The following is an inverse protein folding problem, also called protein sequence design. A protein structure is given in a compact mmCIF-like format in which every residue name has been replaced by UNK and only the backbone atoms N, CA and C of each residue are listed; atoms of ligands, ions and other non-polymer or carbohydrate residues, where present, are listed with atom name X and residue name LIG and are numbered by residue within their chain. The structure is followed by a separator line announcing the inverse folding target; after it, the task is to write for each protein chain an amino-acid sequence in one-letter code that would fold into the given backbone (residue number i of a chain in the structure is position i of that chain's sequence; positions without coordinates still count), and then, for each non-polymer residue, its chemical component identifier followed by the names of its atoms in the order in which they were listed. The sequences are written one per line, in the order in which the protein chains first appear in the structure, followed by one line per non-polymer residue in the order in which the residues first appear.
data_IF_422094802407
#
_entry.id   IF_422094802407
#
_cell.length_a   1.000
_cell.length_b   1.000
_cell.length_c   1.000
_cell.angle_alpha   90.00
_cell.angle_beta   90.00
_cell.angle_gamma   90.00
#
_symmetry.space_group_name_H-M   'P 1'
#
loop_
_entity.id
_entity.type
_entity.pdbx_description
1 polymer ?
#
# COMPACT_ATOMS: atom_id res chain seq x y z
N UNK A 1 -1.87 -23.09 -107.41
CA UNK A 1 -2.48 -22.67 -106.44
C UNK A 1 -1.80 -21.35 -106.90
N UNK A 2 -2.02 -19.79 -107.30
CA UNK A 2 -3.16 -18.77 -106.94
C UNK A 2 -3.07 -18.48 -105.52
N UNK A 3 -2.55 -16.87 -105.31
CA UNK A 3 -2.83 -15.58 -106.06
C UNK A 3 -1.92 -14.88 -104.35
N UNK A 4 -1.11 -13.94 -104.50
CA UNK A 4 -1.06 -12.68 -105.12
C UNK A 4 -1.70 -11.87 -103.92
N UNK A 5 -1.34 -10.63 -103.56
CA UNK A 5 -1.70 -9.68 -103.62
C UNK A 5 -0.70 -8.49 -101.79
N UNK A 6 -0.21 -7.72 -101.90
CA UNK A 6 -0.49 -6.42 -102.83
C UNK A 6 0.53 -4.91 -101.94
N UNK A 7 1.53 -4.45 -102.52
CA UNK A 7 2.48 -3.49 -102.06
C UNK A 7 1.60 -2.29 -101.88
N UNK A 8 2.44 -1.25 -101.37
CA UNK A 8 1.90 0.78 -101.20
C UNK A 8 1.72 0.93 -100.16
N UNK A 9 3.01 1.90 -99.08
CA UNK A 9 3.19 2.66 -99.76
C UNK A 9 3.08 4.30 -99.41
N UNK A 10 3.81 4.68 -98.07
CA UNK A 10 3.51 6.73 -98.81
C UNK A 10 4.46 7.11 -97.44
N UNK A 11 5.48 7.12 -97.32
CA UNK A 11 6.11 8.77 -96.77
C UNK A 11 5.49 9.77 -96.26
N UNK A 12 5.53 10.40 -95.65
CA UNK A 12 5.13 11.61 -95.34
C UNK A 12 5.45 11.94 -93.96
N UNK A 13 6.19 13.56 -92.95
CA UNK A 13 7.07 14.08 -93.73
C UNK A 13 7.10 15.12 -92.35
N UNK A 14 8.10 15.40 -91.84
CA UNK A 14 9.14 16.46 -90.99
C UNK A 14 7.78 16.79 -89.56
N UNK A 15 8.36 17.07 -88.54
CA UNK A 15 7.94 17.83 -87.57
C UNK A 15 8.74 18.01 -85.91
N UNK A 16 10.50 18.53 -86.17
CA UNK A 16 11.01 18.64 -85.20
C UNK A 16 10.08 20.20 -84.37
N UNK A 17 10.04 19.79 -83.07
CA UNK A 17 10.09 20.35 -82.14
C UNK A 17 10.38 20.69 -80.85
N UNK A 18 11.83 20.66 -80.22
CA UNK A 18 12.14 20.71 -78.98
C UNK A 18 10.97 21.27 -78.15
N UNK A 19 10.54 20.96 -76.73
CA UNK A 19 10.51 21.62 -75.83
C UNK A 19 10.56 21.24 -74.73
N UNK A 20 11.01 22.54 -74.29
CA UNK A 20 12.28 22.79 -72.98
C UNK A 20 11.16 22.17 -71.80
N UNK A 21 12.08 21.79 -70.56
CA UNK A 21 11.36 20.73 -69.41
C UNK A 21 10.61 22.09 -68.71
N UNK A 22 9.51 22.21 -68.55
CA UNK A 22 9.11 22.71 -67.54
C UNK A 22 9.21 22.64 -65.95
N UNK A 23 9.91 23.14 -65.39
CA UNK A 23 10.19 22.81 -64.03
C UNK A 23 8.48 22.95 -63.29
N UNK A 24 8.16 22.24 -62.89
CA UNK A 24 6.50 21.94 -62.41
C UNK A 24 7.07 21.99 -60.70
N UNK A 25 7.85 23.30 -60.06
CA UNK A 25 7.32 23.34 -58.23
C UNK A 25 6.17 22.82 -58.03
N UNK A 26 6.70 21.24 -57.54
CA UNK A 26 5.65 20.67 -56.69
C UNK A 26 5.68 21.07 -55.10
N UNK A 27 5.18 22.24 -54.76
CA UNK A 27 5.37 22.58 -53.27
C UNK A 27 4.55 21.16 -52.36
N UNK A 28 5.11 20.68 -51.80
CA UNK A 28 5.64 19.43 -51.50
C UNK A 28 4.19 20.13 -49.98
N UNK A 29 3.26 20.12 -50.07
CA UNK A 29 2.15 20.88 -48.66
C UNK A 29 2.74 19.24 -47.56
N UNK A 30 3.78 19.73 -46.50
CA UNK A 30 3.46 19.05 -45.55
C UNK A 30 2.23 19.29 -44.65
N UNK A 31 1.55 18.07 -45.07
CA UNK A 31 0.30 17.87 -43.66
C UNK A 31 0.80 17.99 -42.55
N UNK A 32 0.96 19.28 -41.94
CA UNK A 32 1.14 19.49 -40.38
C UNK A 32 0.09 18.41 -39.32
N UNK A 33 0.31 17.33 -39.24
CA UNK A 33 -0.31 16.61 -38.08
C UNK A 33 -0.76 17.33 -37.05
N UNK A 34 -2.02 18.04 -37.35
CA UNK A 34 -2.11 18.77 -35.80
C UNK A 34 -1.25 17.81 -34.54
N UNK A 35 -1.06 19.19 -33.32
CA UNK A 35 -0.26 18.49 -32.73
C UNK A 35 -1.46 17.67 -31.73
N UNK A 36 -0.73 16.00 -31.71
CA UNK A 36 -1.90 14.88 -30.67
C UNK A 36 -1.54 15.62 -29.04
N UNK A 37 -3.03 16.45 -29.19
CA UNK A 37 -3.08 16.61 -27.48
C UNK A 37 -2.31 16.00 -26.51
N UNK A 38 -1.03 15.89 -25.96
CA UNK A 38 -0.23 14.97 -24.92
C UNK A 38 -1.76 15.42 -24.11
N UNK A 39 -2.43 13.93 -23.94
CA UNK A 39 -3.11 13.66 -23.03
C UNK A 39 -2.54 14.36 -21.65
N UNK A 40 -2.69 15.57 -21.28
CA UNK A 40 -2.34 15.81 -20.01
C UNK A 40 -2.74 15.10 -18.77
N UNK A 41 -1.85 13.52 -18.80
CA UNK A 41 -2.35 13.03 -17.37
C UNK A 41 -2.73 13.91 -16.47
N UNK A 42 -3.93 13.47 -15.68
CA UNK A 42 -4.59 14.13 -14.72
C UNK A 42 -3.21 13.10 -13.62
N UNK A 43 -2.56 13.52 -13.13
CA UNK A 43 -1.77 13.13 -12.00
C UNK A 43 -1.65 13.56 -11.25
N UNK A 44 -2.22 12.47 -9.94
CA UNK A 44 -2.77 12.98 -8.27
C UNK A 44 -1.39 12.90 -7.91
N UNK A 45 -0.71 14.05 -6.93
CA UNK A 45 0.32 14.34 -6.19
C UNK A 45 -0.33 14.60 -4.56
N UNK A 46 0.98 13.70 -4.01
CA UNK A 46 0.80 13.60 -2.35
C UNK A 46 2.03 14.35 -2.02
N UNK A 47 1.32 15.74 -1.11
CA UNK A 47 1.70 16.42 0.09
C UNK A 47 2.42 15.68 1.17
N UNK A 48 3.55 15.11 1.40
CA UNK A 48 4.21 14.50 2.75
C UNK A 48 4.74 15.28 3.36
N UNK A 49 4.61 15.64 4.78
CA UNK A 49 5.47 16.39 5.76
C UNK A 49 6.61 15.88 6.47
N UNK A 50 7.26 16.83 5.95
CA UNK A 50 9.13 16.56 6.31
C UNK A 50 9.62 17.08 4.89
N UNK A 51 8.77 16.67 3.37
CA UNK A 51 9.44 16.38 2.13
C UNK A 51 8.82 17.77 1.29
N UNK A 52 10.01 18.24 0.53
CA UNK A 52 10.33 19.43 0.00
C UNK A 52 9.30 19.60 -0.93
N UNK A 53 8.74 18.49 -2.05
CA UNK A 53 7.66 19.18 -3.07
C UNK A 53 7.19 17.64 -3.13
N UNK A 54 6.17 17.96 -3.58
CA UNK A 54 4.77 16.77 -3.60
C UNK A 54 5.24 15.40 -5.20
N UNK A 55 4.73 14.13 -4.62
CA UNK A 55 5.18 13.35 -5.17
C UNK A 55 4.04 12.78 -5.95
N UNK A 56 4.40 12.50 -6.75
CA UNK A 56 3.70 11.50 -7.96
C UNK A 56 3.14 10.28 -7.04
N UNK A 57 1.30 10.09 -7.02
CA UNK A 57 0.84 8.85 -6.10
C UNK A 57 1.46 7.65 -6.14
N UNK A 58 2.18 7.49 -7.34
CA UNK A 58 2.68 5.84 -7.58
C UNK A 58 3.90 6.13 -7.07
N UNK A 59 4.68 6.99 -7.27
CA UNK A 59 6.01 7.23 -6.76
C UNK A 59 6.00 7.03 -5.66
N UNK A 60 4.58 7.81 -4.31
CA UNK A 60 4.69 8.12 -3.05
C UNK A 60 3.89 6.83 -2.64
N UNK A 61 3.30 5.35 -3.65
CA UNK A 61 2.67 4.53 -2.93
C UNK A 61 4.33 2.93 -3.14
N UNK A 62 4.84 3.47 -4.03
CA UNK A 62 6.26 2.61 -4.08
C UNK A 62 7.23 2.91 -2.97
N UNK A 63 6.92 4.43 -2.51
CA UNK A 63 7.68 4.34 -1.17
C UNK A 63 7.00 3.64 0.31
N UNK A 64 5.60 3.60 0.11
CA UNK A 64 5.18 3.24 1.29
C UNK A 64 5.40 1.56 1.05
N UNK A 65 4.92 1.23 0.25
CA UNK A 65 5.45 -0.44 -0.47
C UNK A 65 6.77 -0.94 0.32
N UNK A 66 7.37 -0.25 -0.25
CA UNK A 66 9.06 -0.12 0.37
C UNK A 66 9.19 -0.17 1.85
N UNK A 67 8.86 0.46 2.26
CA UNK A 67 8.34 0.73 3.61
C UNK A 67 7.52 -0.13 4.71
N UNK A 68 6.58 -0.82 4.25
CA UNK A 68 5.62 -1.11 4.88
C UNK A 68 5.92 -2.72 4.70
N UNK A 69 5.79 -3.38 3.79
CA UNK A 69 6.12 -5.01 3.26
C UNK A 69 7.56 -5.29 3.34
N UNK A 70 8.12 -6.14 3.25
CA UNK A 70 9.34 -6.91 2.69
C UNK A 70 9.19 -7.41 1.20
N UNK A 71 10.10 -7.18 0.20
CA UNK A 71 9.97 -6.95 -1.00
C UNK A 71 10.56 -8.58 -1.45
N UNK A 72 10.87 -9.43 -0.36
CA UNK A 72 10.67 -10.78 -0.72
C UNK A 72 9.17 -11.32 -0.90
N UNK A 73 8.11 -10.71 0.00
CA UNK A 73 6.91 -11.15 -0.22
C UNK A 73 6.36 -11.11 -1.63
N UNK A 74 5.08 -12.05 -1.84
CA UNK A 74 4.83 -12.97 -2.97
C UNK A 74 4.34 -11.34 -3.75
N UNK A 75 4.69 -11.22 -4.85
CA UNK A 75 3.84 -9.96 -5.77
C UNK A 75 2.40 -9.92 -5.39
N UNK A 76 1.64 -10.68 -5.35
CA UNK A 76 -0.05 -10.94 -5.08
C UNK A 76 0.05 -10.10 -4.03
N UNK A 77 0.29 -10.20 -3.10
CA UNK A 77 0.75 -9.72 -1.41
C UNK A 77 1.29 -8.23 -1.59
N UNK A 78 2.45 -8.17 -2.22
CA UNK A 78 2.42 -6.72 -2.74
C UNK A 78 1.65 -6.06 -3.45
N UNK A 79 0.88 -6.20 -4.60
CA UNK A 79 -0.33 -5.58 -5.20
C UNK A 79 -1.25 -5.01 -4.35
N UNK A 80 -1.81 -6.10 -3.74
CA UNK A 80 -2.83 -5.99 -2.34
C UNK A 80 -2.28 -4.94 -1.16
N UNK A 81 -0.99 -4.23 -0.80
CA UNK A 81 -0.77 -3.74 -0.47
C UNK A 81 -0.61 -1.73 -1.14
N UNK A 82 -0.27 -2.32 -2.10
CA UNK A 82 -0.03 -1.34 -3.23
C UNK A 82 -1.71 -0.40 -3.28
N UNK A 83 -2.66 -1.19 -3.58
CA UNK A 83 -3.87 -0.71 -3.26
C UNK A 83 -4.69 -0.48 -2.31
N UNK A 84 -4.16 -1.35 -0.84
CA UNK A 84 -4.82 -0.48 0.32
C UNK A 84 -4.01 0.83 0.86
N UNK A 85 -2.09 0.70 0.21
CA UNK A 85 -2.12 1.83 0.74
C UNK A 85 -2.14 2.94 -0.15
N UNK A 86 -2.48 2.83 -1.62
CA UNK A 86 -3.30 3.42 -2.69
C UNK A 86 -4.65 4.48 -1.56
N UNK A 87 -5.60 3.94 -1.37
CA UNK A 87 -6.74 3.86 -1.01
C UNK A 87 -6.79 4.68 0.43
N UNK A 88 -5.90 4.35 1.42
CA UNK A 88 -5.87 5.12 2.36
C UNK A 88 -5.30 6.48 2.11
N UNK A 89 -4.11 6.47 1.34
CA UNK A 89 -3.40 7.84 0.78
C UNK A 89 -4.76 8.98 0.09
N UNK A 90 -5.36 8.11 -0.77
CA UNK A 90 -6.71 9.05 -1.22
C UNK A 90 -7.16 9.83 -0.28
N UNK A 91 -7.91 8.35 0.46
CA UNK A 91 -8.78 8.78 1.38
C UNK A 91 -8.23 10.31 2.68
N UNK A 92 -6.99 9.85 3.10
CA UNK A 92 -6.39 10.77 3.87
C UNK A 92 -6.13 11.81 3.54
N UNK A 93 -6.26 11.81 2.21
CA UNK A 93 -5.07 13.56 1.89
C UNK A 93 -6.29 14.10 1.20
N UNK A 94 -7.63 13.53 0.98
CA UNK A 94 -8.60 14.38 0.14
C UNK A 94 -7.90 14.25 -1.38
N UNK A 95 -7.70 13.00 -2.33
CA UNK A 95 -7.04 13.21 -3.29
C UNK A 95 -6.05 13.99 -3.73
N UNK A 96 -5.22 14.05 -2.60
CA UNK A 96 -3.90 15.51 -2.49
C UNK A 96 -3.99 16.58 -1.76
N UNK A 97 -5.07 16.84 -1.20
CA UNK A 97 -5.78 18.33 -1.31
C UNK A 97 -4.95 19.08 0.36
N UNK A 98 -4.73 17.75 0.73
CA UNK A 98 -4.14 17.79 2.79
C UNK A 98 -2.96 16.65 2.53
N UNK A 99 -1.68 17.12 3.23
CA UNK A 99 -0.72 17.00 3.36
C UNK A 99 -0.96 15.03 4.01
N UNK A 100 -0.26 14.31 4.02
CA UNK A 100 -0.17 13.67 5.24
C UNK A 100 0.87 12.54 6.11
N UNK A 101 1.23 12.75 7.53
CA UNK A 101 2.32 12.85 8.35
C UNK A 101 2.68 10.87 7.76
N UNK A 102 4.14 10.78 7.56
CA UNK A 102 4.58 9.51 7.02
C UNK A 102 5.21 8.84 8.49
N UNK A 103 3.82 8.65 9.42
CA UNK A 103 4.52 7.77 10.60
C UNK A 103 3.73 6.59 10.70
N UNK A 104 4.19 5.73 12.04
CA UNK A 104 3.60 4.36 11.65
C UNK A 104 1.72 4.43 12.19
N UNK A 105 1.70 5.78 12.93
CA UNK A 105 0.29 5.77 13.00
C UNK A 105 -0.76 6.40 11.38
N UNK A 106 0.35 6.52 10.46
CA UNK A 106 -0.79 6.48 8.85
C UNK A 106 0.05 5.60 8.04
N UNK A 107 1.21 5.83 7.55
CA UNK A 107 1.85 5.34 6.23
C UNK A 107 3.36 5.22 6.67
N UNK A 108 4.33 4.89 6.64
CA UNK A 108 6.04 4.76 6.36
C UNK A 108 6.04 5.03 4.69
N UNK A 109 6.85 6.10 4.69
CA UNK A 109 7.20 6.38 3.37
C UNK A 109 9.04 6.18 3.41
N UNK A 110 9.48 5.57 2.52
CA UNK A 110 10.97 5.97 2.45
C UNK A 110 11.34 6.09 0.51
N UNK A 111 11.61 7.19 1.11
CA UNK A 111 12.34 7.88 -0.37
C UNK A 111 13.16 7.04 -1.21
N UNK A 112 13.55 7.49 -2.38
CA UNK A 112 14.43 6.57 -3.13
C UNK A 112 15.88 6.54 -2.10
N UNK A 113 16.43 7.88 -1.86
CA UNK A 113 17.58 7.54 -0.86
C UNK A 113 17.59 6.31 0.29
N UNK A 114 16.29 6.58 0.26
CA UNK A 114 16.23 5.35 1.82
C UNK A 114 15.93 4.21 1.52
N UNK A 115 15.35 3.97 0.04
CA UNK A 115 15.45 2.47 -0.41
C UNK A 115 16.92 1.95 -0.69
N UNK A 116 17.33 3.18 -1.34
CA UNK A 116 19.00 2.84 -2.26
C UNK A 116 19.47 2.32 -0.59
N UNK A 117 19.59 3.12 0.21
CA UNK A 117 20.83 2.35 1.61
C UNK A 117 20.40 1.41 2.00
N UNK A 118 18.56 1.26 2.19
CA UNK A 118 18.48 -0.18 2.66
C UNK A 118 18.46 -1.60 2.10
N UNK A 119 18.56 -1.44 0.52
CA UNK A 119 18.47 -2.67 -0.23
C UNK A 119 20.07 -2.58 -0.93
N UNK A 120 20.42 -1.76 -0.73
CA UNK A 120 22.21 -1.40 -1.03
C UNK A 120 22.19 -1.88 -2.65
N UNK A 121 23.49 -3.13 -2.73
CA UNK A 121 23.34 -3.80 -3.82
C UNK A 121 22.11 -4.74 -4.93
N UNK A 122 21.25 -4.85 -3.86
CA UNK A 122 19.83 -5.35 -4.65
C UNK A 122 19.03 -4.13 -4.84
N UNK A 123 19.53 -3.16 -5.04
CA UNK A 123 18.14 -2.14 -5.09
C UNK A 123 17.68 -1.96 -6.53
N UNK A 124 17.81 -2.53 -7.57
CA UNK A 124 17.79 -2.38 -8.71
C UNK A 124 16.60 -3.57 -9.16
N UNK A 125 17.06 -4.25 -8.28
CA UNK A 125 16.10 -5.80 -8.69
C UNK A 125 14.87 -5.67 -7.94
N UNK A 126 15.52 -5.16 -5.97
CA UNK A 126 14.11 -4.91 -5.59
C UNK A 126 13.01 -3.86 -6.16
N UNK A 127 14.00 -2.54 -6.43
CA UNK A 127 12.81 -1.46 -6.80
C UNK A 127 11.82 -2.05 -8.20
N UNK A 128 12.43 -2.95 -9.21
CA UNK A 128 11.69 -3.19 -10.16
C UNK A 128 10.61 -4.34 -9.82
N UNK A 129 10.63 -5.01 -8.82
CA UNK A 129 9.55 -5.96 -8.27
C UNK A 129 8.34 -4.72 -7.78
N UNK A 130 8.84 -4.22 -6.38
CA UNK A 130 8.18 -3.22 -6.56
C UNK A 130 7.21 -2.28 -7.41
N UNK A 131 7.67 -1.73 -8.09
CA UNK A 131 7.19 -0.71 -9.42
C UNK A 131 6.68 -1.74 -10.18
N UNK A 132 6.67 -3.33 -10.35
CA UNK A 132 5.77 -3.52 -11.12
C UNK A 132 4.77 -4.25 -10.54
N UNK A 133 4.99 -5.25 -9.04
CA UNK A 133 2.92 -4.78 -8.57
C UNK A 133 2.42 -3.32 -8.67
N UNK A 134 3.44 -2.24 -8.41
CA UNK A 134 2.30 -1.28 -8.40
C UNK A 134 1.74 -0.09 -9.96
N UNK A 135 2.73 -1.01 -10.90
CA UNK A 135 2.70 -0.80 -12.55
C UNK A 135 0.84 -1.81 -12.54
N UNK A 136 1.17 -2.89 -12.19
CA UNK A 136 -0.10 -3.80 -12.66
C UNK A 136 -1.54 -3.26 -11.74
N UNK A 137 -1.21 -2.86 -10.29
CA UNK A 137 -2.41 -1.88 -9.79
C UNK A 137 -2.36 -0.34 -9.73
N UNK A 138 -1.99 0.24 -11.26
CA UNK A 138 -1.76 1.44 -11.00
C UNK A 138 -3.51 1.84 -11.31
N UNK A 139 -3.54 2.76 -10.50
CA UNK A 139 -5.28 3.49 -10.33
C UNK A 139 -6.35 2.95 -9.72
N UNK A 140 -5.86 1.45 -9.02
CA UNK A 140 -6.84 0.87 -8.53
C UNK A 140 -6.88 1.48 -7.06
N UNK A 141 -8.54 1.15 -6.38
CA UNK A 141 -8.70 1.56 -5.04
C UNK A 141 -9.64 0.68 -4.42
N UNK A 142 -10.00 0.66 -3.19
CA UNK A 142 -11.30 -0.31 -2.88
C UNK A 142 -11.99 0.93 -2.38
N UNK A 143 -13.65 0.44 -2.69
CA UNK A 143 -14.36 1.47 -2.48
C UNK A 143 -15.85 0.30 -1.55
N UNK A 144 -16.22 1.19 -0.91
CA UNK A 144 -17.27 0.77 -0.29
C UNK A 144 -18.54 2.29 -0.33
N UNK A 145 -19.74 1.45 -1.46
CA UNK A 145 -20.98 2.50 -1.31
C UNK A 145 -20.13 3.61 -2.10
N UNK A 146 -19.33 3.24 -3.59
CA UNK A 146 -19.19 4.32 -4.39
C UNK A 146 -17.99 5.11 -3.47
N UNK A 147 -17.67 5.36 -2.17
CA UNK A 147 -16.65 6.02 -1.37
C UNK A 147 -15.36 5.08 -1.25
N UNK A 148 -14.33 6.10 -1.11
CA UNK A 148 -12.98 5.62 -0.96
C UNK A 148 -13.13 4.79 0.49
N UNK A 149 -12.70 3.22 1.05
CA UNK A 149 -12.71 3.18 2.17
C UNK A 149 -11.64 3.52 2.84
N UNK A 150 -11.63 3.26 4.06
CA UNK A 150 -10.25 3.86 4.91
C UNK A 150 -9.63 2.10 5.46
N UNK A 151 -8.61 2.26 4.28
CA UNK A 151 -7.71 0.71 4.30
C UNK A 151 -6.95 0.34 5.01
N UNK A 152 -7.29 0.28 6.56
CA UNK A 152 -6.18 -0.36 7.09
C UNK A 152 -5.65 -1.16 7.06
N UNK A 153 -4.62 -1.93 7.22
CA UNK A 153 -3.33 -2.57 7.44
C UNK A 153 -2.60 -2.73 8.64
N UNK A 154 -2.11 -3.77 9.08
CA UNK A 154 -0.84 -3.88 9.99
C UNK A 154 -0.04 -5.26 9.79
N UNK A 155 1.37 -5.57 10.23
CA UNK A 155 1.86 -6.30 10.36
C UNK A 155 1.68 -7.91 10.46
N UNK A 156 1.38 -8.24 11.52
CA UNK A 156 1.20 -9.63 12.03
C UNK A 156 -0.08 -9.22 13.16
N UNK A 157 -1.19 -10.28 12.49
CA UNK A 157 -2.40 -10.13 13.77
C UNK A 157 -1.74 -11.32 14.86
N UNK A 158 -2.84 -11.08 15.61
CA UNK A 158 -2.76 -12.48 16.98
C UNK A 158 -3.33 -13.49 16.69
N UNK A 159 -3.53 -14.03 15.17
CA UNK A 159 -4.53 -14.82 15.06
C UNK A 159 -5.99 -14.95 14.60
N UNK A 160 -6.52 -13.74 14.50
CA UNK A 160 -7.36 -13.06 13.47
C UNK A 160 -7.31 -11.41 14.00
N UNK A 161 -7.65 -10.98 12.82
CA UNK A 161 -8.30 -9.30 12.72
C UNK A 161 -9.00 -8.97 13.62
N UNK A 162 -8.74 -7.14 14.02
CA UNK A 162 -9.27 -6.76 15.12
C UNK A 162 -10.75 -5.75 13.99
N UNK A 163 -12.06 -5.72 14.55
CA UNK A 163 -12.56 -5.02 14.24
C UNK A 163 -12.89 -3.56 14.20
N UNK A 164 -13.50 -2.54 13.27
CA UNK A 164 -13.17 -1.41 14.01
C UNK A 164 -14.19 -0.76 14.97
N UNK A 165 -15.10 -1.66 15.42
CA UNK A 165 -15.83 -1.27 16.76
C UNK A 165 -14.72 -1.79 17.59
N UNK A 166 -14.42 -3.02 17.44
CA UNK A 166 -13.66 -3.26 19.05
C UNK A 166 -12.25 -2.19 18.73
N UNK A 167 -11.86 -1.68 17.53
CA UNK A 167 -10.45 -0.69 17.75
C UNK A 167 -10.94 0.70 18.75
N UNK A 168 -12.51 0.82 18.12
CA UNK A 168 -12.40 2.42 18.17
C UNK A 168 -13.66 2.96 18.40
N UNK A 169 -14.66 1.84 19.18
CA UNK A 169 -16.18 1.96 19.27
C UNK A 169 -17.13 2.23 17.82
N UNK A 170 -16.88 2.66 16.82
CA UNK A 170 -17.52 3.09 15.77
C UNK A 170 -17.37 1.54 14.94
N UNK A 171 -18.72 1.33 14.43
CA UNK A 171 -19.12 0.15 13.40
C UNK A 171 -18.53 0.47 11.85
N UNK A 172 -17.62 -0.40 11.51
CA UNK A 172 -17.44 0.24 9.83
C UNK A 172 -17.55 -1.22 9.11
N UNK A 173 -18.71 -1.11 8.23
CA UNK A 173 -18.90 -2.95 7.92
C UNK A 173 -17.92 -3.50 6.73
N UNK A 174 -17.08 -2.48 6.31
CA UNK A 174 -15.74 -3.31 5.27
C UNK A 174 -14.18 -3.67 6.47
N UNK A 175 -14.78 -3.29 7.77
CA UNK A 175 -13.53 -3.40 8.89
C UNK A 175 -14.25 -4.54 9.56
N UNK A 176 -14.37 -5.59 9.71
CA UNK A 176 -14.85 -6.71 10.36
C UNK A 176 -13.53 -7.45 10.68
N UNK A 177 -13.79 -8.56 11.96
CA UNK A 177 -12.73 -9.35 12.81
C UNK A 177 -12.77 -10.74 11.56
N UNK A 178 -11.80 -11.01 11.11
CA UNK A 178 -11.44 -12.18 10.26
C UNK A 178 -10.13 -13.00 10.90
N UNK A 179 -10.48 -14.36 10.95
CA UNK A 179 -9.40 -15.24 10.95
C UNK A 179 -8.21 -14.55 9.88
N UNK A 180 -6.65 -15.06 11.07
CA UNK A 180 -5.40 -15.00 10.37
C UNK A 180 -4.85 -15.83 11.30
N UNK A 181 -4.65 -17.11 10.98
CA UNK A 181 -4.36 -17.97 11.85
C UNK A 181 -2.94 -18.73 11.03
N UNK A 182 -2.79 -18.13 9.63
CA UNK A 182 -1.28 -18.01 9.49
C UNK A 182 -0.14 -17.30 9.76
N UNK A 183 -0.74 -16.23 10.39
CA UNK A 183 0.22 -15.07 11.21
C UNK A 183 0.77 -15.55 12.09
N UNK A 184 0.69 -16.66 12.50
CA UNK A 184 1.62 -17.51 13.27
C UNK A 184 2.95 -18.18 13.15
N UNK A 185 2.95 -17.92 11.82
CA UNK A 185 4.35 -18.20 10.90
C UNK A 185 5.35 -16.72 11.13
N UNK A 186 4.54 -15.70 11.13
CA UNK A 186 5.64 -14.95 10.77
C UNK A 186 6.41 -14.38 12.05
N UNK A 187 7.58 -14.15 11.75
CA UNK A 187 8.66 -13.86 12.75
C UNK A 187 8.77 -12.74 13.62
N UNK A 188 7.55 -12.05 13.69
CA UNK A 188 6.69 -10.69 14.26
C UNK A 188 5.78 -11.07 15.24
N UNK A 189 5.15 -12.43 15.28
CA UNK A 189 3.71 -13.18 16.77
C UNK A 189 4.50 -12.96 17.33
N UNK A 190 5.42 -13.27 18.07
CA UNK A 190 5.47 -13.07 19.29
C UNK A 190 6.36 -12.25 19.77
N UNK A 191 6.63 -11.43 20.41
CA UNK A 191 7.34 -10.48 21.07
C UNK A 191 7.78 -10.47 23.09
N UNK A 192 8.50 -10.77 23.45
CA UNK A 192 9.33 -10.43 24.95
C UNK A 192 9.87 -9.50 25.14
N UNK A 193 9.34 -8.62 26.13
CA UNK A 193 10.18 -7.25 26.96
C UNK A 193 10.15 -7.30 28.52
N UNK A 194 11.16 -6.78 28.95
CA UNK A 194 11.34 -7.50 30.36
C UNK A 194 11.87 -5.60 30.94
N UNK A 195 11.13 -5.47 31.88
CA UNK A 195 11.78 -3.54 32.74
C UNK A 195 11.91 -4.45 34.34
N UNK A 196 13.09 -3.57 34.93
CA UNK A 196 13.39 -3.31 36.05
C UNK A 196 11.73 -2.39 36.79
N UNK A 197 11.57 -2.76 37.52
CA UNK A 197 10.53 -1.97 38.43
C UNK A 197 10.70 -0.25 38.13
N UNK A 198 12.12 -0.11 38.65
CA UNK A 198 12.49 1.40 38.14
C UNK A 198 12.21 1.87 37.16
N UNK A 199 12.71 0.97 35.91
CA UNK A 199 12.49 1.26 34.41
C UNK A 199 10.93 1.13 34.14
N UNK A 200 10.15 0.28 34.73
CA UNK A 200 8.62 0.59 34.48
C UNK A 200 8.04 1.68 35.13
N UNK A 201 8.34 2.39 36.22
CA UNK A 201 8.02 3.12 36.96
C UNK A 201 8.14 4.87 36.12
N UNK A 202 9.41 4.65 34.81
CA UNK A 202 9.47 5.68 34.21
C UNK A 202 8.55 6.01 32.79
N UNK A 203 7.82 5.18 32.77
CA UNK A 203 7.09 4.53 31.44
C UNK A 203 5.60 5.15 31.78
N UNK A 204 5.07 4.67 33.05
CA UNK A 204 3.96 4.80 33.63
C UNK A 204 3.45 6.84 33.90
N UNK A 205 2.64 6.59 34.19
CA UNK A 205 2.36 7.99 34.87
C UNK A 205 1.77 7.98 36.45
N UNK A 206 1.81 7.06 36.89
CA UNK A 206 1.95 6.34 38.48
C UNK A 206 3.17 5.65 38.75
N UNK A 207 3.05 5.87 40.09
CA UNK A 207 4.25 4.50 40.98
C UNK A 207 3.92 3.39 41.32
N UNK A 208 4.48 2.46 40.43
CA UNK A 208 3.97 0.97 40.60
C UNK A 208 4.67 0.40 41.70
N UNK A 209 4.12 -0.57 42.77
CA UNK A 209 4.98 -1.10 43.60
C UNK A 209 4.62 -3.06 42.93
N UNK A 210 5.33 -3.79 43.39
CA UNK A 210 5.68 -4.84 43.28
C UNK A 210 4.42 -6.09 43.78
N UNK A 211 3.62 -5.82 44.50
CA UNK A 211 2.14 -6.30 44.93
C UNK A 211 1.05 -5.50 43.79
N UNK A 212 1.64 -4.55 43.28
CA UNK A 212 0.12 -3.49 42.43
C UNK A 212 0.52 -5.09 40.78
N UNK A 213 1.01 -5.81 40.33
CA UNK A 213 1.09 -6.71 39.40
C UNK A 213 0.10 -7.59 39.93
N UNK A 214 -0.26 -8.19 41.26
CA UNK A 214 -1.28 -9.07 41.55
C UNK A 214 -2.50 -8.58 41.49
N UNK A 215 -2.46 -7.49 41.25
CA UNK A 215 -3.97 -6.61 40.96
C UNK A 215 -4.81 -6.13 40.38
N UNK A 216 -3.68 -6.66 38.80
CA UNK A 216 -4.04 -6.07 37.47
C UNK A 216 -5.33 -7.00 37.74
N UNK A 217 -6.21 -6.15 36.38
CA UNK A 217 -7.24 -6.93 35.91
C UNK A 217 -6.69 -6.20 34.25
N UNK A 218 -6.93 -7.26 33.56
CA UNK A 218 -7.13 -7.31 32.02
C UNK A 218 -8.50 -7.47 31.43
N UNK A 219 -8.99 -6.69 30.68
CA UNK A 219 -10.61 -6.87 30.03
C UNK A 219 -9.72 -7.08 28.18
N UNK A 220 -10.46 -8.13 28.21
CA UNK A 220 -10.16 -8.53 26.29
C UNK A 220 -11.36 -8.01 25.38
N UNK A 221 -11.05 -7.57 24.30
CA UNK A 221 -12.52 -7.74 22.97
C UNK A 221 -12.65 -9.13 22.50
N UNK A 222 -13.65 -9.08 21.75
CA UNK A 222 -13.45 -10.69 20.84
C UNK A 222 -12.50 -11.04 19.96
N UNK A 223 -11.63 -10.28 19.88
CA UNK A 223 -10.00 -10.34 18.92
C UNK A 223 -8.81 -10.96 19.64
N UNK A 224 -9.36 -10.81 20.93
CA UNK A 224 -8.47 -11.39 22.37
C UNK A 224 -7.16 -10.37 22.63
N UNK A 225 -7.22 -9.25 22.00
CA UNK A 225 -6.61 -7.93 22.41
C UNK A 225 -7.18 -6.84 23.79
N UNK A 226 -6.41 -6.62 24.25
CA UNK A 226 -6.69 -6.17 25.26
C UNK A 226 -6.99 -4.81 25.33
N UNK A 227 -8.72 -4.32 25.59
CA UNK A 227 -9.30 -3.20 25.23
C UNK A 227 -9.17 -1.89 26.86
N UNK A 228 -8.86 -2.57 28.07
CA UNK A 228 -8.38 -1.96 29.09
C UNK A 228 -7.83 -2.99 30.23
N UNK A 229 -6.61 -2.42 31.08
CA UNK A 229 -5.66 -2.55 32.04
C UNK A 229 -6.80 -1.67 32.90
N UNK A 230 -6.86 -2.24 34.39
CA UNK A 230 -7.11 -1.69 35.50
C UNK A 230 -6.81 -1.83 36.73
N UNK A 231 -6.25 -1.33 37.71
CA UNK A 231 -4.84 -1.40 39.27
C UNK A 231 -6.08 -0.31 39.65
N UNK A 232 -6.86 -0.95 40.43
CA UNK A 232 -7.89 -0.33 41.71
C UNK A 232 -8.53 0.75 40.79
N UNK A 233 -8.56 2.34 41.07
CA UNK A 233 -9.24 3.48 40.41
C UNK A 233 -8.29 3.98 38.97
N UNK A 234 -7.48 3.20 38.69
CA UNK A 234 -6.56 4.18 37.41
C UNK A 234 -7.30 2.96 36.53
N UNK A 235 -7.39 3.47 35.61
CA UNK A 235 -7.92 2.46 34.20
C UNK A 235 -7.17 3.03 32.83
N UNK A 236 -6.59 2.26 31.89
CA UNK A 236 -6.01 2.60 30.66
C UNK A 236 -6.42 1.98 29.42
N UNK A 237 -6.74 2.02 28.87
CA UNK A 237 -6.90 1.75 27.46
C UNK A 237 -5.82 0.90 27.00
N UNK A 238 -5.82 -0.61 26.27
CA UNK A 238 -4.85 -1.43 25.80
C UNK A 238 -4.01 -0.21 24.71
N UNK A 239 -4.12 0.50 23.96
CA UNK A 239 -3.39 1.07 22.90
C UNK A 239 -2.99 2.40 23.80
N UNK A 240 -3.16 2.61 25.34
CA UNK A 240 -2.00 3.65 26.20
C UNK A 240 -1.01 2.85 26.93
N UNK A 241 -1.37 1.44 27.53
CA UNK A 241 -0.03 0.92 27.65
C UNK A 241 0.49 0.10 26.69
N UNK A 242 -0.10 -0.14 25.04
CA UNK A 242 1.14 0.20 24.17
C UNK A 242 1.91 0.74 23.78
N UNK A 243 1.38 2.31 24.42
CA UNK A 243 2.42 3.72 23.87
C UNK A 243 3.14 3.77 25.15
N UNK A 244 2.71 3.26 26.17
CA UNK A 244 3.63 3.39 27.43
C UNK A 244 4.63 2.68 27.29
N UNK A 245 4.43 1.36 26.80
CA UNK A 245 5.68 0.31 26.96
C UNK A 245 6.24 0.17 26.12
N UNK A 246 6.18 1.09 24.32
CA UNK A 246 6.60 0.72 23.33
C UNK A 246 6.64 -0.54 23.24
N UNK A 247 5.16 -1.66 23.33
CA UNK A 247 5.04 -3.04 22.54
C UNK A 247 4.11 -3.06 21.58
N UNK A 248 4.65 -4.11 20.96
CA UNK A 248 4.16 -4.47 19.10
C UNK A 248 2.59 -4.09 19.12
N UNK A 249 1.63 -4.66 20.02
CA UNK A 249 0.31 -4.75 19.63
C UNK A 249 -0.06 -4.66 21.14
N UNK A 250 -1.87 -4.37 20.94
CA UNK A 250 -2.25 -4.57 22.37
C UNK A 250 -2.98 -5.89 22.75
N UNK A 251 -2.68 -6.83 21.92
CA UNK A 251 -2.56 -8.22 22.88
C UNK A 251 -0.98 -8.69 24.08
N UNK A 252 -1.49 -8.50 24.97
CA UNK A 252 -0.31 -9.16 25.60
C UNK A 252 -0.66 -9.27 27.02
N UNK A 253 0.38 -9.45 28.07
CA UNK A 253 0.00 -10.46 29.40
C UNK A 253 1.09 -9.68 29.65
N UNK A 254 1.07 -9.55 31.27
CA UNK A 254 1.81 -9.13 31.70
C UNK A 254 2.32 -9.71 33.11
N UNK A 255 3.24 -10.52 33.62
CA UNK A 255 4.09 -10.88 34.85
C UNK A 255 5.01 -10.56 35.51
N UNK A 256 4.92 -10.14 36.86
CA UNK A 256 6.27 -9.92 37.74
C UNK A 256 6.73 -10.92 38.24
N UNK A 257 8.25 -11.00 38.42
CA UNK A 257 8.45 -12.09 38.32
C UNK A 257 9.45 -11.84 39.98
N UNK A 258 8.51 -12.19 41.13
CA UNK A 258 9.31 -11.59 42.39
C UNK A 258 11.11 -11.84 43.25
N UNK A 259 11.51 -13.22 42.16
CA UNK A 259 12.75 -13.67 42.13
C UNK A 259 13.99 -12.84 41.42
N UNK A 260 13.17 -12.65 40.81
CA UNK A 260 14.36 -11.17 39.48
C UNK A 260 13.86 -9.68 39.27
N UNK A 261 13.08 -9.85 40.45
CA UNK A 261 12.58 -8.08 40.20
C UNK A 261 12.26 -7.45 39.14
N UNK A 262 11.99 -8.19 38.13
CA UNK A 262 11.79 -7.89 36.69
C UNK A 262 10.12 -7.86 36.54
N UNK A 263 9.53 -7.32 35.41
CA UNK A 263 8.21 -7.34 34.90
C UNK A 263 8.46 -8.19 32.97
N UNK A 264 7.86 -8.93 32.93
CA UNK A 264 7.79 -9.78 31.68
C UNK A 264 6.33 -9.32 31.23
N UNK A 265 6.68 -8.68 30.35
CA UNK A 265 5.77 -9.01 29.16
C UNK A 265 5.94 -9.41 27.58
N UNK A 266 5.10 -10.32 27.60
CA UNK A 266 4.70 -11.12 26.54
C UNK A 266 3.51 -10.37 25.36
N UNK A 267 3.76 -9.84 24.24
CA UNK A 267 3.12 -9.85 23.28
C UNK A 267 2.62 -10.54 22.18
N UNK A 268 1.58 -11.07 21.39
CA UNK A 268 0.90 -11.10 20.16
C UNK A 268 0.76 -10.23 19.55
N UNK A 269 1.40 -10.57 17.93
CA UNK A 269 0.52 -9.78 16.83
C UNK A 269 1.59 -8.33 17.05
N UNK A 270 1.53 -7.77 15.65
CA UNK A 270 2.49 -6.18 15.60
C UNK A 270 1.31 -5.30 14.50
N UNK A 271 1.34 -4.70 15.30
CA UNK A 271 0.00 -3.24 14.87
C UNK A 271 -1.22 -3.62 15.48
N UNK A 272 -1.95 -2.46 15.21
CA UNK A 272 -3.54 -2.05 15.33
C UNK A 272 -4.40 -3.22 15.41
N UNK A 273 -4.02 -4.89 14.52
CA UNK A 273 -4.98 -5.54 14.20
C UNK A 273 -5.66 -5.33 12.84
N UNK A 274 -6.57 -3.88 13.11
CA UNK A 274 -7.14 -3.83 12.09
C UNK A 274 -6.98 -3.25 10.76
N UNK A 275 -8.27 -4.43 9.84
CA UNK A 275 -7.60 -5.02 8.41
C UNK A 275 -7.22 -5.77 7.93
N UNK A 276 -6.18 -5.10 6.53
CA UNK A 276 -5.31 -6.16 6.06
C UNK A 276 -4.49 -6.43 6.86
N UNK A 277 -3.98 -7.80 7.59
CA UNK A 277 -2.57 -8.21 7.57
C UNK A 277 -1.85 -8.25 6.61
N UNK A 278 -0.61 -8.06 7.31
CA UNK A 278 0.35 -8.15 5.72
C UNK A 278 1.29 -9.71 6.00
N UNK A 279 1.29 -10.27 6.98
CA UNK A 279 2.11 -11.66 6.77
C UNK A 279 0.91 -12.49 6.45
N UNK A 280 -0.29 -12.34 6.66
CA UNK A 280 -1.48 -13.17 6.16
C UNK A 280 -2.46 -13.23 4.77
N UNK A 281 -2.02 -12.23 4.07
CA UNK A 281 -1.83 -11.78 2.90
C UNK A 281 -0.41 -12.08 2.29
N UNK A 282 0.42 -12.15 2.63
CA UNK A 282 1.61 -13.33 2.39
C UNK A 282 1.37 -15.00 2.51
N UNK A 283 0.69 -15.25 3.44
CA UNK A 283 0.59 -16.64 3.14
C UNK A 283 -0.81 -17.02 2.43
N UNK A 284 -1.99 -16.13 2.04
CA UNK A 284 -2.72 -16.24 1.17
C UNK A 284 -1.77 -15.76 -0.40
N UNK A 285 -0.94 -15.48 -0.32
CA UNK A 285 -0.07 -15.04 -2.14
C UNK A 285 0.62 -16.63 -1.95
N UNK A 286 1.22 -17.24 -1.09
CA UNK A 286 1.62 -18.45 -1.31
C UNK A 286 0.91 -19.37 -0.99
N UNK A 287 -0.29 -19.66 -1.27
CA UNK A 287 -1.47 -20.52 -1.04
C UNK A 287 -1.84 -20.34 -2.71
N UNK A 288 -1.19 -19.12 -3.66
CA UNK A 288 -1.61 -18.51 -4.94
C UNK A 288 -3.14 -17.95 -4.63
N UNK A 289 -3.41 -16.94 -3.73
CA UNK A 289 -4.38 -16.34 -3.83
C UNK A 289 -4.03 -14.98 -4.54
N UNK A 290 -4.95 -14.02 -5.67
CA UNK A 290 -5.01 -12.87 -6.08
C UNK A 290 -5.09 -11.60 -4.93
N UNK A 291 -4.23 -10.91 -5.48
CA UNK A 291 -4.41 -9.66 -5.02
C UNK A 291 -6.41 -9.40 -4.24
N UNK A 292 -6.87 -9.42 -5.68
CA UNK A 292 -8.46 -9.29 -5.16
C UNK A 292 -8.47 -10.26 -4.14
N UNK A 293 -8.73 -11.41 -4.40
CA UNK A 293 -9.10 -12.37 -3.09
C UNK A 293 -8.40 -12.09 -1.51
N UNK A 294 -6.98 -11.64 -1.48
CA UNK A 294 -6.90 -11.38 -0.38
C UNK A 294 -7.57 -9.84 0.10
N UNK A 295 -7.79 -9.24 -1.24
CA UNK A 295 -8.56 -7.47 -0.51
C UNK A 295 -9.72 -8.17 0.07
N UNK A 296 -10.62 -8.81 -0.68
CA UNK A 296 -11.97 -9.31 -0.21
C UNK A 296 -11.96 -9.92 0.87
N UNK A 297 -11.00 -10.60 1.08
CA UNK A 297 -10.61 -11.54 2.60
C UNK A 297 -10.88 -10.63 3.85
N UNK A 298 -10.34 -9.47 3.77
CA UNK A 298 -10.16 -8.82 4.97
C UNK A 298 -10.83 -7.44 4.83
N UNK A 299 -11.34 -6.94 3.84
CA UNK A 299 -12.31 -5.93 3.80
C UNK A 299 -13.55 -6.59 3.31
N UNK A 300 -14.93 -6.74 3.86
CA UNK A 300 -16.13 -6.77 3.34
C UNK A 300 -16.85 -5.74 2.59
N UNK A 301 -17.39 -6.57 1.44
CA UNK A 301 -18.72 -5.85 0.87
C UNK A 301 -17.38 -4.38 0.15
N UNK A 302 -16.37 -4.50 -0.45
CA UNK A 302 -15.73 -3.73 -0.97
C UNK A 302 -15.80 -3.75 -2.53
N UNK A 303 -15.25 -3.13 -3.56
CA UNK A 303 -15.27 -2.97 -4.85
C UNK A 303 -13.89 -2.48 -5.54
N UNK A 304 -13.43 -3.09 -6.08
CA UNK A 304 -11.88 -2.71 -6.16
C UNK A 304 -12.25 -2.11 -7.82
N UNK A 305 -12.08 -0.90 -8.13
CA UNK A 305 -12.30 0.01 -8.97
C UNK A 305 -10.63 1.19 -9.65
N UNK A 306 -10.51 1.29 -10.76
CA UNK A 306 -9.71 1.94 -11.21
C UNK A 306 -9.94 3.17 -10.84
N UNK A 307 -9.75 3.92 -10.44
CA UNK A 307 -9.74 5.67 -10.35
C UNK A 307 -9.29 6.60 -11.38
N UNK A 308 -10.84 7.22 -12.01
CA UNK A 308 -9.89 8.32 -13.07
C UNK A 308 -9.53 9.90 -12.29
N UNK A 309 -8.20 9.79 -12.33
CA UNK A 309 -7.42 10.84 -11.75
C UNK A 309 -7.82 12.35 -12.40
N UNK A 310 -8.76 12.36 -13.44
CA UNK A 310 -8.67 13.27 -14.38
C UNK A 310 -10.22 13.91 -13.77
N UNK A 311 -10.98 13.06 -12.89
CA UNK A 311 -12.52 13.71 -12.49
C UNK A 311 -12.58 13.95 -11.04
N UNK A 312 -11.02 14.03 -10.29
CA UNK A 312 -11.15 14.41 -8.57
C UNK A 312 -10.67 15.95 -7.97
#
# INVERSE_FOLDING_TARGET
MKKWMISIGVLCLMGALYVLPVLGFSERREEVQPPTAEEKACEIFIEVEGQKEKIPLETYITGVVAAEMPVSFKKEALKAQAIAARTYALKTTNYGKKAIAPTVAKQVFYDESQRKANWASNFLGNEKKIVEAINETKGQVLLYNNNLITAMFHSTSNGQTESAYGYSGNNIPYLQSVSSISDQASPKFEAEQEWSLAQWNKLWPVQWQASDFNRIQLFYNDSGRVERLQLGNNVWTGREVRTFLGIPSTDFSIVYNANTKRVHVKTQGYGHGVGMSQYGAEAMANEGKTAAEILHYYYQDIEIKKIDACLK
#
